data_IF_315882416552
#
_entry.id   IF_315882416552
#
_cell.length_a   1.000
_cell.length_b   1.000
_cell.length_c   1.000
_cell.angle_alpha   90.00
_cell.angle_beta   90.00
_cell.angle_gamma   90.00
#
_symmetry.space_group_name_H-M   'P 1'
#
loop_
_entity.id
_entity.type
_entity.pdbx_description
1 polymer ?
#
# COMPACT_ATOMS: atom_id res chain seq x y z
N UNK A 1 8.76 -11.50 42.28
CA UNK A 1 8.32 -12.00 41.15
C UNK A 1 7.43 -11.04 40.34
N UNK A 2 8.60 -10.07 39.55
CA UNK A 2 7.19 -8.82 38.52
C UNK A 2 7.20 -9.65 37.62
N UNK A 3 6.35 -9.74 37.39
CA UNK A 3 5.83 -10.18 35.48
C UNK A 3 6.31 -9.27 34.85
N UNK A 4 7.45 -9.62 34.34
CA UNK A 4 7.65 -9.33 32.90
C UNK A 4 6.61 -8.87 31.54
N UNK A 5 5.74 -7.64 31.79
CA UNK A 5 5.01 -7.07 30.76
C UNK A 5 5.65 -6.93 29.66
N UNK A 6 5.37 -8.07 28.46
CA UNK A 6 6.28 -8.03 27.38
C UNK A 6 5.82 -7.04 26.62
N UNK A 7 6.30 -6.28 25.97
CA UNK A 7 5.52 -4.94 25.36
C UNK A 7 5.20 -5.69 23.61
N UNK A 8 4.72 -6.66 23.91
CA UNK A 8 4.32 -7.53 22.41
C UNK A 8 2.72 -6.42 22.11
N UNK A 9 1.75 -5.98 22.62
CA UNK A 9 0.69 -5.45 22.15
C UNK A 9 0.78 -3.87 22.07
N UNK A 10 2.01 -3.17 22.34
CA UNK A 10 2.21 -1.88 21.89
C UNK A 10 2.70 -2.32 20.59
N UNK A 11 3.97 -2.91 20.28
CA UNK A 11 4.54 -3.11 19.02
C UNK A 11 3.20 -3.90 18.03
N UNK A 12 2.37 -4.43 18.27
CA UNK A 12 1.44 -4.94 17.60
C UNK A 12 0.97 -3.75 17.18
N UNK A 13 0.15 -2.66 17.93
CA UNK A 13 -1.17 -1.35 17.20
C UNK A 13 0.10 -0.62 16.95
N UNK A 14 1.77 -0.72 17.04
CA UNK A 14 2.40 0.12 16.24
C UNK A 14 2.26 -0.44 14.72
N UNK A 15 2.41 -1.56 14.63
CA UNK A 15 2.74 -1.95 13.18
C UNK A 15 1.04 -2.50 13.11
N UNK A 16 0.42 -2.57 13.61
CA UNK A 16 -1.18 -1.70 12.87
C UNK A 16 -1.26 -0.48 12.02
N UNK A 17 -1.30 0.63 13.17
CA UNK A 17 -1.13 1.56 12.80
C UNK A 17 -0.22 2.28 11.24
N UNK A 18 0.76 1.76 11.24
CA UNK A 18 1.46 1.48 9.71
C UNK A 18 0.42 1.31 9.00
N UNK A 19 0.17 -0.24 9.12
CA UNK A 19 -0.55 -0.74 8.35
C UNK A 19 -1.38 -0.25 7.60
N UNK A 20 -2.50 0.89 8.58
CA UNK A 20 -3.60 1.33 8.55
C UNK A 20 -3.28 2.47 7.43
N UNK A 21 -2.16 3.66 8.03
CA UNK A 21 -1.81 4.52 7.14
C UNK A 21 -1.65 4.15 5.81
N UNK A 22 -0.64 2.70 5.71
CA UNK A 22 -0.38 2.51 4.23
C UNK A 22 -1.16 2.09 3.39
N UNK A 23 -2.71 1.48 3.99
CA UNK A 23 -3.81 1.17 3.02
C UNK A 23 -4.73 2.29 2.59
N UNK A 24 -4.65 3.56 3.37
CA UNK A 24 -5.17 5.27 3.13
C UNK A 24 -4.54 5.48 1.99
N UNK A 25 -3.13 5.24 1.93
CA UNK A 25 -2.24 6.12 0.92
C UNK A 25 -2.38 5.08 -0.14
N UNK A 26 -3.26 3.86 -0.30
CA UNK A 26 -3.28 2.66 -1.35
C UNK A 26 -4.48 3.32 -2.17
N UNK A 27 -5.29 2.86 -1.30
CA UNK A 27 -6.84 3.95 -1.36
C UNK A 27 -6.77 5.17 -2.20
N UNK A 28 -6.16 6.19 -1.51
CA UNK A 28 -5.55 7.45 -2.12
C UNK A 28 -4.97 7.27 -3.82
N UNK A 29 -4.53 6.76 -4.01
CA UNK A 29 -4.13 6.21 -5.38
C UNK A 29 -5.00 5.86 -6.46
N UNK A 30 -5.43 5.08 -5.69
CA UNK A 30 -6.63 4.11 -6.34
C UNK A 30 -7.81 5.26 -6.95
N UNK A 31 -8.25 6.00 -6.31
CA UNK A 31 -9.18 7.39 -6.37
C UNK A 31 -8.26 8.29 -7.50
N UNK A 32 -6.94 8.50 -7.02
CA UNK A 32 -6.61 9.54 -7.93
C UNK A 32 -6.42 9.00 -9.84
N UNK A 33 -5.82 7.62 -9.64
CA UNK A 33 -5.84 7.15 -11.14
C UNK A 33 -7.49 7.31 -11.64
N UNK A 34 -8.42 7.05 -10.49
CA UNK A 34 -9.72 7.22 -10.94
C UNK A 34 -10.01 8.97 -11.57
N UNK A 35 -9.51 9.51 -10.91
CA UNK A 35 -9.85 11.00 -11.25
C UNK A 35 -9.17 11.49 -12.22
N UNK A 36 -7.88 10.97 -12.78
CA UNK A 36 -7.10 11.43 -14.06
C UNK A 36 -7.70 10.88 -15.02
N UNK A 37 -8.08 9.26 -15.21
CA UNK A 37 -8.45 8.67 -16.32
C UNK A 37 -10.28 9.59 -16.55
N UNK A 38 -11.11 9.78 -15.71
CA UNK A 38 -12.03 10.44 -15.81
C UNK A 38 -11.89 11.96 -16.26
N UNK A 39 -10.69 12.62 -16.67
CA UNK A 39 -10.07 13.83 -17.01
C UNK A 39 -10.23 14.93 -16.15
N UNK A 40 -10.99 14.62 -14.57
CA UNK A 40 -11.62 15.52 -14.03
C UNK A 40 -10.09 16.28 -12.87
N UNK A 41 -9.13 15.89 -12.99
CA UNK A 41 -8.07 16.51 -12.67
C UNK A 41 -7.12 16.36 -13.82
N UNK A 42 -6.36 17.71 -13.78
CA UNK A 42 -5.16 18.08 -14.60
C UNK A 42 -3.86 17.01 -14.47
N UNK A 43 -3.26 16.85 -15.51
CA UNK A 43 -1.82 15.96 -15.05
C UNK A 43 -0.27 16.82 -14.15
N UNK A 44 -1.12 18.44 -13.46
CA UNK A 44 -0.13 18.72 -12.91
C UNK A 44 -0.78 18.70 -11.86
N UNK A 45 -1.90 18.70 -11.48
CA UNK A 45 -2.18 18.41 -10.15
C UNK A 45 -2.49 17.15 -9.87
N UNK A 46 -2.04 16.37 -10.69
CA UNK A 46 -2.31 14.40 -10.61
C UNK A 46 -0.89 14.74 -9.80
N UNK A 47 0.28 15.26 -10.65
CA UNK A 47 1.52 15.16 -10.14
C UNK A 47 1.61 15.53 -8.61
N UNK A 48 1.34 16.75 -8.16
CA UNK A 48 1.24 17.05 -7.25
C UNK A 48 0.65 15.88 -5.97
N UNK A 49 -0.62 15.82 -6.28
CA UNK A 49 -1.48 14.77 -5.62
C UNK A 49 -0.69 13.41 -5.52
N UNK A 50 0.24 12.96 -6.44
CA UNK A 50 1.21 11.80 -6.32
C UNK A 50 2.03 12.08 -5.44
N UNK A 51 2.77 13.03 -5.62
CA UNK A 51 3.65 13.41 -4.82
C UNK A 51 4.06 13.60 -3.16
N UNK A 52 2.50 14.18 -3.20
CA UNK A 52 2.42 14.19 -1.30
C UNK A 52 1.41 12.84 -1.07
N UNK A 53 1.32 12.26 -1.93
CA UNK A 53 0.96 10.82 -1.11
C UNK A 53 2.46 9.54 -1.47
N UNK A 54 3.39 10.01 -2.10
CA UNK A 54 4.90 9.49 -1.70
C UNK A 54 5.28 9.64 -0.69
N UNK A 55 5.05 10.86 -0.58
CA UNK A 55 5.85 11.83 1.05
C UNK A 55 4.88 11.06 2.26
N UNK A 56 3.72 10.74 1.71
CA UNK A 56 3.01 9.76 3.10
C UNK A 56 3.37 9.02 3.35
N UNK A 57 3.36 8.01 2.24
CA UNK A 57 4.42 6.76 2.24
C UNK A 57 5.47 6.63 2.54
N UNK A 58 6.27 7.47 2.63
CA UNK A 58 7.66 7.43 2.92
C UNK A 58 7.51 7.89 4.87
N UNK A 59 6.91 8.56 4.60
CA UNK A 59 6.43 9.08 6.60
C UNK A 59 6.17 8.07 7.12
N UNK A 60 4.94 7.13 6.75
CA UNK A 60 4.69 6.45 7.77
C UNK A 60 5.77 4.98 7.34
N UNK A 61 6.47 4.44 6.46
CA UNK A 61 7.46 3.50 7.00
C UNK A 61 8.74 3.97 7.52
N UNK A 62 9.05 5.66 7.55
CA UNK A 62 10.15 5.85 8.66
C UNK A 62 9.44 5.77 10.03
N UNK A 63 8.68 5.77 10.25
CA UNK A 63 7.70 5.38 11.28
C UNK A 63 7.87 4.18 11.76
N UNK A 64 7.68 3.15 11.20
CA UNK A 64 7.50 2.03 10.66
C UNK A 64 8.56 0.90 11.79
N UNK A 65 8.06 0.16 13.05
CA UNK A 65 9.11 -0.36 13.84
C UNK A 65 9.62 -1.89 13.12
N UNK A 66 10.45 -1.90 13.79
CA UNK A 66 11.72 -3.03 12.76
C UNK A 66 10.92 -4.47 12.95
N UNK A 67 11.13 -4.92 12.17
CA UNK A 67 10.24 -6.19 11.90
C UNK A 67 11.74 -7.17 12.68
N UNK A 68 11.16 -8.36 12.35
CA UNK A 68 12.53 -9.78 12.74
C UNK A 68 12.73 -10.05 11.17
N UNK A 69 13.82 -10.72 11.00
CA UNK A 69 14.22 -11.46 9.31
C UNK A 69 13.03 -12.58 9.32
N UNK A 70 12.57 -13.42 10.43
CA UNK A 70 11.92 -14.60 10.43
C UNK A 70 10.37 -13.92 10.45
N UNK A 71 10.13 -12.86 10.51
CA UNK A 71 8.74 -11.91 10.37
C UNK A 71 8.51 -11.59 8.68
N UNK A 72 9.67 -11.12 8.34
CA UNK A 72 9.66 -10.81 7.23
C UNK A 72 10.00 -11.85 5.80
N UNK A 73 10.59 -13.33 6.37
CA UNK A 73 10.55 -14.20 5.50
C UNK A 73 9.65 -14.71 5.35
N UNK A 74 8.62 -14.87 6.77
CA UNK A 74 7.49 -15.61 6.67
C UNK A 74 6.12 -14.78 5.97
N UNK A 75 6.00 -13.03 5.90
CA UNK A 75 5.64 -12.06 5.21
C UNK A 75 5.95 -12.31 3.61
N UNK A 76 6.98 -12.13 3.22
CA UNK A 76 7.85 -12.77 2.04
C UNK A 76 6.80 -14.18 1.37
N UNK A 77 7.20 -15.19 2.13
CA UNK A 77 6.01 -16.45 1.72
C UNK A 77 4.95 -16.26 1.64
N UNK A 78 3.99 -15.79 2.33
CA UNK A 78 2.71 -15.15 2.13
C UNK A 78 2.34 -14.43 0.82
N UNK A 79 3.18 -13.37 0.70
CA UNK A 79 3.24 -12.49 -0.23
C UNK A 79 3.60 -12.89 -1.82
N UNK A 80 4.42 -13.89 -2.14
CA UNK A 80 5.11 -14.86 -3.18
C UNK A 80 3.99 -15.66 -3.67
N UNK A 81 2.81 -16.31 -3.26
CA UNK A 81 2.26 -17.85 -2.94
C UNK A 81 0.94 -16.88 -3.31
N UNK A 82 0.32 -15.91 -2.68
CA UNK A 82 -0.97 -15.09 -2.78
C UNK A 82 -1.06 -14.18 -3.85
N UNK A 83 0.34 -14.09 -4.73
CA UNK A 83 0.43 -12.67 -6.17
C UNK A 83 -0.20 -11.52 -5.46
N UNK A 84 0.21 -11.16 -4.47
CA UNK A 84 0.17 -9.79 -2.99
C UNK A 84 1.23 -9.25 -3.57
N UNK A 85 2.33 -9.41 -4.59
CA UNK A 85 3.44 -8.73 -5.08
C UNK A 85 3.55 -8.80 -6.49
N UNK A 86 3.27 -9.48 -7.38
CA UNK A 86 3.09 -9.54 -8.94
C UNK A 86 2.26 -8.51 -9.12
N UNK A 87 3.15 -7.04 -9.78
CA UNK A 87 2.60 -5.91 -10.14
C UNK A 87 2.35 -6.18 -11.87
N UNK A 88 1.53 -7.11 -11.87
CA UNK A 88 1.41 -7.93 -13.66
C UNK A 88 0.33 -6.53 -14.18
N UNK A 89 0.31 -6.05 -15.17
CA UNK A 89 -0.92 -5.12 -16.35
C UNK A 89 -2.19 -5.74 -15.95
N UNK A 90 -2.31 -7.11 -15.98
CA UNK A 90 -3.57 -7.40 -15.09
C UNK A 90 -3.73 -7.09 -13.23
N UNK A 91 -2.92 -7.55 -13.01
CA UNK A 91 -3.28 -7.02 -11.11
C UNK A 91 -3.53 -5.72 -11.21
N UNK A 92 -2.71 -4.62 -11.94
CA UNK A 92 -2.67 -3.34 -11.38
C UNK A 92 -4.71 -2.68 -11.94
N UNK A 93 -5.18 -3.62 -13.05
CA UNK A 93 -6.10 -2.95 -13.68
C UNK A 93 -6.97 -3.79 -12.42
N UNK A 94 -7.42 -4.89 -11.95
CA UNK A 94 -7.84 -5.49 -10.86
C UNK A 94 -8.51 -4.60 -9.93
N UNK A 95 -7.40 -3.46 -9.37
CA UNK A 95 -7.47 -2.62 -8.34
C UNK A 95 -8.46 -1.39 -9.02
N UNK A 96 -8.58 -1.39 -10.43
CA UNK A 96 -9.61 -0.15 -10.81
C UNK A 96 -11.02 -0.50 -11.06
N UNK A 97 -12.01 0.35 -10.82
CA UNK A 97 -13.22 -0.25 -10.99
C UNK A 97 -13.31 -1.14 -11.94
N UNK A 98 -14.18 -1.24 -12.36
CA UNK A 98 -14.43 -1.85 -13.88
C UNK A 98 -14.68 -1.45 -15.23
N UNK A 99 -15.28 -0.03 -14.76
CA UNK A 99 -15.48 1.07 -15.97
C UNK A 99 -14.49 1.60 -16.30
N UNK A 100 -13.01 1.19 -15.95
CA UNK A 100 -12.27 1.86 -15.63
C UNK A 100 -11.04 1.17 -16.16
N UNK A 101 -11.08 -0.54 -16.06
CA UNK A 101 -10.27 -1.17 -16.86
C UNK A 101 -9.64 -1.36 -18.05
N UNK A 102 -8.25 -1.51 -18.32
CA UNK A 102 -7.92 -1.53 -19.78
C UNK A 102 -7.61 -2.24 -20.40
N UNK A 103 -8.27 -3.65 -20.01
CA UNK A 103 -8.08 -4.85 -20.28
C UNK A 103 -6.61 -5.66 -20.75
N UNK A 104 -6.51 -7.03 -21.11
CA UNK A 104 -5.49 -7.18 -21.64
C UNK A 104 -5.53 -6.82 -22.91
N UNK A 105 -5.03 -5.49 -23.22
CA UNK A 105 -4.27 -5.34 -24.39
C UNK A 105 -3.32 -6.14 -25.09
N UNK A 106 -3.51 -7.12 -26.09
CA UNK A 106 -2.64 -7.72 -26.94
C UNK A 106 -1.76 -7.10 -27.35
N UNK A 107 -0.69 -7.58 -27.18
CA UNK A 107 0.76 -6.89 -27.38
C UNK A 107 1.90 -8.17 -26.91
#
# INVERSE_FOLDING_TARGET
MGTQTFKFEEESEAHRGIASRLWDVRESYISLIADLMSGTVSNAEGRERRDELQQAARDAYADAPRTSNRAFERAQGGLQNNEEMTFTSHEIDLFLPEALRLGEGEA
#
